data_IF_404253833765
#
_entry.id   IF_404253833765
#
_cell.length_a   1.000
_cell.length_b   1.000
_cell.length_c   1.000
_cell.angle_alpha   90.00
_cell.angle_beta   90.00
_cell.angle_gamma   90.00
#
_symmetry.space_group_name_H-M   'P 1'
#
loop_
_entity.id
_entity.type
_entity.pdbx_description
1 polymer ?
#
# COMPACT_ATOMS: atom_id res chain seq x y z
N UNK A 1 18.82 6.12 8.11
CA UNK A 1 17.94 5.36 8.84
C UNK A 1 17.49 4.42 8.38
N UNK A 2 17.84 3.29 9.50
CA UNK A 2 17.75 2.30 9.15
C UNK A 2 15.75 1.86 10.10
N UNK A 3 14.72 1.19 9.58
CA UNK A 3 13.76 0.77 10.25
C UNK A 3 12.52 -0.02 9.52
N UNK A 4 11.80 -0.97 10.24
CA UNK A 4 10.74 -1.80 10.23
C UNK A 4 9.84 -1.34 10.41
N UNK A 5 8.61 -1.64 9.22
CA UNK A 5 7.55 -0.74 9.41
C UNK A 5 6.18 -2.08 9.49
N UNK A 6 5.71 -2.47 10.14
CA UNK A 6 4.50 -3.51 10.26
C UNK A 6 3.16 -2.13 9.94
N UNK A 7 2.06 -3.12 8.99
CA UNK A 7 0.89 -1.64 9.01
C UNK A 7 -0.34 -2.59 8.64
N UNK A 8 -1.08 -2.45 9.08
CA UNK A 8 -2.70 -3.03 9.18
C UNK A 8 -3.89 -1.99 8.50
N UNK A 9 -4.68 -2.28 7.60
CA UNK A 9 -5.63 -1.34 7.05
C UNK A 9 -6.98 -2.24 6.43
N UNK A 10 -8.12 -2.17 7.04
CA UNK A 10 -8.75 -2.46 6.78
C UNK A 10 -9.91 -1.16 5.85
N UNK A 11 -9.86 -1.67 5.06
CA UNK A 11 -11.26 -0.30 3.82
C UNK A 11 -12.33 -1.11 3.69
N UNK A 12 -13.40 0.01 3.88
CA UNK A 12 -15.05 -0.54 3.55
C UNK A 12 -15.60 0.53 2.15
N UNK A 13 -16.17 -0.42 1.27
CA UNK A 13 -16.84 0.54 0.55
C UNK A 13 -18.19 0.65 0.66
N UNK A 14 -18.57 1.68 0.19
CA UNK A 14 -20.02 2.15 0.31
C UNK A 14 -20.96 0.99 -1.02
N UNK A 15 -20.17 -0.30 -1.00
CA UNK A 15 -20.76 -1.27 -1.86
C UNK A 15 -20.10 -2.55 -1.38
N UNK A 16 -20.23 -4.11 -2.18
CA UNK A 16 -19.58 -5.34 -1.69
C UNK A 16 -18.40 -5.41 -1.66
N UNK A 17 -17.63 -4.80 -1.63
CA UNK A 17 -16.57 -4.82 -1.75
C UNK A 17 -15.62 -4.86 0.03
N UNK A 18 -14.52 -5.54 0.49
CA UNK A 18 -13.94 -5.75 1.69
C UNK A 18 -12.61 -5.84 0.93
N UNK A 19 -11.77 -4.71 1.74
CA UNK A 19 -10.12 -4.89 1.18
C UNK A 19 -9.80 -4.75 2.86
N UNK A 20 -8.76 -6.06 2.49
CA UNK A 20 -7.81 -5.89 4.10
C UNK A 20 -6.49 -5.89 3.48
N UNK A 21 -5.28 -4.89 3.94
CA UNK A 21 -4.03 -4.44 3.59
C UNK A 21 -3.08 -4.96 4.60
N UNK A 22 -3.06 -5.79 5.06
CA UNK A 22 -1.54 -6.08 6.19
C UNK A 22 -0.10 -5.71 5.10
N UNK A 23 0.86 -5.39 5.61
CA UNK A 23 2.20 -4.66 4.70
C UNK A 23 3.49 -4.76 5.83
N UNK A 24 4.65 -4.74 5.36
CA UNK A 24 5.98 -4.92 5.92
C UNK A 24 6.38 -4.25 4.94
N UNK A 25 7.12 -3.23 5.57
CA UNK A 25 8.62 -2.48 4.54
C UNK A 25 10.00 -2.26 5.73
N UNK A 26 11.08 -2.87 5.05
CA UNK A 26 11.88 -2.50 5.68
C UNK A 26 12.92 -1.23 4.73
N UNK A 27 13.52 -0.69 5.73
CA UNK A 27 14.17 0.74 5.17
C UNK A 27 15.29 0.39 5.41
N UNK A 28 16.34 0.73 4.43
CA UNK A 28 17.95 0.50 4.87
C UNK A 28 18.36 2.08 4.15
N UNK A 29 18.74 3.35 4.48
CA UNK A 29 19.12 4.67 3.97
C UNK A 29 18.31 4.82 2.52
N UNK A 30 18.93 4.70 1.98
CA UNK A 30 18.74 5.40 0.17
C UNK A 30 17.52 4.08 -0.36
N UNK A 31 17.59 2.63 0.31
CA UNK A 31 17.16 1.75 0.21
C UNK A 31 15.83 1.26 0.77
N UNK A 32 14.82 0.94 0.43
CA UNK A 32 13.95 0.07 0.57
C UNK A 32 13.33 -1.21 0.38
N UNK A 33 12.62 -2.03 0.66
CA UNK A 33 11.55 -3.02 0.12
C UNK A 33 10.95 -3.34 0.93
N UNK A 34 9.26 -3.35 0.68
CA UNK A 34 7.90 -3.45 0.59
C UNK A 34 7.21 -4.86 0.06
N UNK A 35 6.48 -5.52 1.38
CA UNK A 35 5.64 -6.38 0.60
C UNK A 35 4.49 -6.00 1.37
N UNK A 36 3.71 -6.11 0.58
CA UNK A 36 1.85 -5.97 0.89
C UNK A 36 1.16 -7.21 0.25
N UNK A 37 0.12 -7.60 0.96
CA UNK A 37 -1.03 -8.27 0.73
C UNK A 37 -1.71 -7.62 0.52
N UNK A 38 -2.77 -7.87 -0.55
CA UNK A 38 -3.65 -6.86 -1.27
C UNK A 38 -5.47 -7.83 -0.77
N UNK A 39 -5.47 -8.36 0.27
CA UNK A 39 -6.74 -8.95 0.31
C UNK A 39 -8.26 -8.80 0.24
N UNK A 40 -8.71 -8.76 -1.52
CA UNK A 40 -10.16 -8.38 -1.45
C UNK A 40 -11.19 -9.32 -2.15
N UNK A 41 -12.41 -8.93 -0.85
CA UNK A 41 -12.92 -9.71 -0.92
C UNK A 41 -14.41 -9.25 -2.19
N UNK A 42 -15.50 -9.81 -3.17
CA UNK A 42 -16.03 -8.88 -3.54
C UNK A 42 -17.54 -10.01 -3.13
N UNK A 43 -18.37 -9.00 -2.56
CA UNK A 43 -19.52 -10.28 -2.02
C UNK A 43 -20.73 -9.34 -3.01
N UNK A 44 -21.26 -10.61 -4.06
CA UNK A 44 -22.08 -10.86 -4.87
C UNK A 44 -23.19 -11.63 -3.78
N UNK A 45 -24.24 -10.30 -4.08
CA UNK A 45 -25.78 -11.22 -3.01
C UNK A 45 -26.18 -11.88 -4.44
N UNK A 46 -25.70 -13.56 -4.22
CA UNK A 46 -26.52 -14.22 -5.20
C UNK A 46 -25.39 -15.36 -6.03
N UNK A 47 -23.97 -14.81 -6.17
CA UNK A 47 -23.11 -15.64 -6.98
C UNK A 47 -22.08 -15.81 -6.01
N UNK A 48 -22.10 -15.76 -5.04
CA UNK A 48 -21.13 -16.30 -4.04
C UNK A 48 -20.07 -15.33 -3.57
N UNK A 49 -18.65 -15.58 -3.17
CA UNK A 49 -17.80 -14.43 -2.70
C UNK A 49 -16.69 -14.53 -3.91
N UNK A 50 -16.29 -13.34 -4.20
CA UNK A 50 -15.00 -13.66 -5.34
C UNK A 50 -13.60 -13.11 -4.83
N UNK A 51 -12.64 -13.83 -4.54
CA UNK A 51 -11.23 -13.07 -4.20
C UNK A 51 -10.52 -12.96 -5.44
N UNK A 52 -9.97 -11.97 -5.21
CA UNK A 52 -9.34 -10.79 -5.73
C UNK A 52 -7.95 -10.52 -5.37
N UNK A 53 -7.78 -11.53 -4.82
CA UNK A 53 -5.91 -11.41 -3.83
C UNK A 53 -5.23 -10.88 -4.65
N UNK A 54 -4.14 -9.88 -4.26
CA UNK A 54 -2.71 -9.98 -4.45
C UNK A 54 -2.22 -10.05 -3.46
N UNK A 55 -0.61 -10.08 -4.24
CA UNK A 55 0.97 -10.35 -3.32
C UNK A 55 1.54 -9.06 -4.06
N UNK A 56 2.02 -8.01 -3.24
CA UNK A 56 2.78 -7.07 -3.93
C UNK A 56 3.81 -7.08 -3.28
N UNK A 57 4.87 -7.53 -4.27
CA UNK A 57 6.67 -7.21 -3.91
C UNK A 57 7.34 -6.16 -4.02
N UNK A 58 7.38 -5.21 -3.73
CA UNK A 58 8.68 -4.50 -4.07
C UNK A 58 9.81 -4.37 -3.71
N UNK A 59 10.77 -5.37 -4.53
CA UNK A 59 12.16 -5.62 -4.15
C UNK A 59 12.99 -4.55 -4.05
N UNK A 60 12.66 -3.32 -4.64
CA UNK A 60 13.57 -2.31 -4.15
C UNK A 60 12.70 -0.93 -4.49
N UNK A 61 12.85 -0.24 -4.01
CA UNK A 61 12.71 1.26 -4.06
C UNK A 61 14.22 2.43 -3.35
N UNK A 62 13.69 3.02 -4.07
CA UNK A 62 14.90 4.39 -4.24
C UNK A 62 14.17 5.31 -3.44
N UNK A 63 14.57 5.56 -2.02
CA UNK A 63 14.47 6.94 -1.04
C UNK A 63 14.99 8.51 -1.58
N UNK A 64 14.58 8.82 -2.72
CA UNK A 64 15.14 9.83 -3.81
C UNK A 64 15.03 11.15 -3.04
N UNK A 65 14.35 11.34 -2.20
CA UNK A 65 14.03 12.78 -1.08
C UNK A 65 14.32 12.69 -0.06
N UNK A 66 14.71 12.25 1.04
CA UNK A 66 15.02 12.34 2.56
C UNK A 66 15.29 13.52 3.28
N UNK A 67 14.45 14.43 3.53
CA UNK A 67 14.18 15.46 4.52
C UNK A 67 13.90 15.43 5.70
N UNK A 68 13.90 16.22 6.69
CA UNK A 68 13.40 15.83 7.85
C UNK A 68 11.69 16.18 7.59
N UNK A 69 11.00 16.74 6.78
CA UNK A 69 10.00 17.08 6.35
C UNK A 69 8.84 16.38 5.69
N UNK A 70 9.78 15.63 4.20
CA UNK A 70 9.69 15.62 2.96
C UNK A 70 10.25 13.57 2.81
N UNK A 71 9.89 12.82 2.78
CA UNK A 71 10.65 11.24 1.84
C UNK A 71 9.73 11.21 0.58
N UNK A 72 10.42 11.42 -0.67
CA UNK A 72 9.95 10.83 -1.61
C UNK A 72 10.20 9.74 -2.30
N UNK A 73 9.60 8.88 -2.71
CA UNK A 73 9.86 7.18 -3.26
C UNK A 73 9.58 6.95 -4.70
N UNK A 74 10.29 5.95 -5.52
CA UNK A 74 10.11 5.70 -6.21
C UNK A 74 10.79 3.82 -6.82
N UNK A 75 9.77 3.07 -6.80
CA UNK A 75 10.43 2.03 -7.26
C UNK A 75 9.72 0.84 -8.08
N UNK A 76 10.19 -0.64 -7.85
CA UNK A 76 9.97 -1.05 -9.35
C UNK A 76 9.76 -3.05 -8.20
N UNK A 77 8.75 -3.64 -8.49
CA UNK A 77 8.44 -4.94 -8.10
C UNK A 77 7.77 -5.61 -8.81
N UNK A 78 7.31 -6.78 -8.50
CA UNK A 78 6.39 -7.99 -9.08
C UNK A 78 4.78 -7.39 -8.30
N UNK A 79 3.85 -7.98 -8.73
CA UNK A 79 2.74 -7.73 -8.13
C UNK A 79 2.13 -9.25 -8.82
N UNK A 80 1.95 -10.48 -7.89
CA UNK A 80 1.06 -11.29 -8.08
C UNK A 80 -0.12 -11.49 -8.22
N UNK A 81 -0.94 -11.86 -8.66
CA UNK A 81 -2.48 -12.30 -8.57
C UNK A 81 -2.94 -13.79 -8.40
N UNK A 82 -3.46 -13.85 -7.50
CA UNK A 82 -3.88 -15.05 -6.51
C UNK A 82 -5.27 -15.88 -7.90
N UNK A 83 -6.03 -15.13 -8.14
CA UNK A 83 -7.29 -15.19 -8.97
C UNK A 83 -6.92 -15.16 -10.40
N UNK A 84 -7.75 -15.91 -11.03
CA UNK A 84 -7.73 -16.27 -12.53
C UNK A 84 -6.78 -16.78 -13.02
N UNK A 85 -5.50 -16.72 -13.56
CA UNK A 85 -4.75 -17.47 -14.07
C UNK A 85 -3.42 -17.52 -13.53
N UNK A 86 -3.66 -16.86 -11.81
CA UNK A 86 -2.31 -16.98 -11.59
C UNK A 86 -0.92 -15.76 -11.89
N UNK A 87 -0.86 -14.94 -12.65
CA UNK A 87 0.07 -14.21 -12.86
C UNK A 87 0.72 -13.09 -12.22
N UNK A 88 1.99 -12.83 -12.78
CA UNK A 88 2.96 -12.16 -12.09
C UNK A 88 2.90 -10.62 -13.25
N UNK A 89 3.03 -9.78 -12.35
CA UNK A 89 3.30 -8.77 -13.45
C UNK A 89 4.32 -7.48 -12.72
N UNK A 90 4.79 -6.97 -13.65
CA UNK A 90 5.92 -5.68 -13.16
C UNK A 90 4.95 -4.58 -12.55
N UNK A 91 5.62 -4.24 -11.11
CA UNK A 91 4.60 -2.69 -10.94
C UNK A 91 5.51 -1.94 -10.64
N UNK A 92 5.14 -0.90 -10.40
CA UNK A 92 6.22 0.51 -10.66
C UNK A 92 5.56 0.94 -9.25
N UNK A 93 5.95 1.47 -8.36
CA UNK A 93 4.97 2.15 -6.93
C UNK A 93 6.00 3.84 -7.47
N UNK A 94 5.31 5.05 -6.30
CA UNK A 94 5.55 5.98 -6.76
C UNK A 94 5.10 6.20 -5.09
N UNK A 95 5.94 7.25 -4.33
CA UNK A 95 5.24 7.52 -3.35
C UNK A 95 5.48 8.96 -2.65
N UNK A 96 4.90 9.52 -1.12
CA UNK A 96 5.53 11.04 -1.27
C UNK A 96 4.76 10.96 0.68
N UNK A 97 5.72 10.97 1.42
CA UNK A 97 5.31 10.87 2.89
C UNK A 97 5.90 12.35 3.52
N UNK A 98 5.16 13.15 4.06
CA UNK A 98 5.00 14.62 4.23
C UNK A 98 4.47 14.36 6.10
N UNK A 99 5.55 14.60 6.78
CA UNK A 99 6.01 14.55 8.08
C UNK A 99 5.65 16.41 8.99
N UNK A 100 5.16 16.52 10.12
CA UNK A 100 5.01 17.42 11.15
C UNK A 100 6.51 17.73 11.32
N UNK A 101 6.54 19.17 11.75
CA UNK A 101 7.66 19.35 12.85
C UNK A 101 8.14 18.59 13.62
N UNK A 102 7.05 18.12 14.66
CA UNK A 102 7.01 16.93 15.74
C UNK A 102 7.66 15.61 15.32
N UNK A 103 7.32 15.69 13.70
CA UNK A 103 7.02 14.30 13.46
C UNK A 103 5.73 13.24 13.65
N UNK A 104 5.03 13.56 14.49
CA UNK A 104 3.62 13.23 15.39
C UNK A 104 2.92 12.64 14.44
N UNK A 105 2.44 13.73 13.32
CA UNK A 105 1.77 12.91 12.35
C UNK A 105 2.45 13.14 10.72
N UNK A 106 2.25 12.18 10.18
CA UNK A 106 2.42 11.92 8.48
C UNK A 106 1.25 11.86 7.54
N UNK A 107 1.56 12.57 6.64
CA UNK A 107 0.46 11.90 5.22
C UNK A 107 1.00 11.25 4.43
N UNK A 108 0.68 10.32 3.89
CA UNK A 108 1.07 9.74 2.55
C UNK A 108 0.20 9.79 1.27
N UNK A 109 0.99 9.62 0.63
CA UNK A 109 0.13 9.37 -0.94
C UNK A 109 1.15 8.39 -1.80
N UNK A 110 0.77 7.15 -2.12
CA UNK A 110 1.13 6.41 -3.23
C UNK A 110 0.04 6.06 -4.16
N UNK A 111 1.15 5.77 -5.26
CA UNK A 111 0.71 5.43 -6.16
C UNK A 111 1.40 4.36 -7.14
N UNK A 112 1.04 3.03 -7.76
CA UNK A 112 1.24 2.05 -7.91
C UNK A 112 0.56 1.42 -9.16
N UNK A 113 1.41 1.01 -9.94
CA UNK A 113 0.71 0.41 -11.55
C UNK A 113 1.41 -0.67 -11.90
N UNK A 114 0.97 -1.91 -12.11
CA UNK A 114 1.17 -2.89 -12.34
C UNK A 114 0.94 -2.76 -13.89
N UNK A 115 1.87 -3.38 -15.22
CA UNK A 115 1.78 -3.84 -16.48
C UNK A 115 2.23 -5.19 -17.12
N UNK A 116 1.62 -5.65 -17.66
CA UNK A 116 1.67 -6.73 -18.65
C UNK A 116 2.50 -6.10 -19.88
N UNK A 117 4.17 -6.24 -19.90
CA UNK A 117 4.64 -6.07 -20.92
C UNK A 117 4.16 -6.67 -22.67
N UNK A 118 3.59 -7.65 -22.35
CA UNK A 118 3.43 -8.70 -24.03
C UNK A 118 2.30 -8.44 -24.26
N UNK A 119 1.04 -8.04 -23.31
CA UNK A 119 -0.30 -8.04 -24.14
C UNK A 119 -0.71 -6.36 -23.78
N UNK A 120 0.16 -5.29 -23.14
CA UNK A 120 -0.24 -4.12 -22.89
C UNK A 120 -1.50 -3.87 -21.93
N UNK A 121 -1.89 -4.71 -21.49
CA UNK A 121 -2.47 -4.68 -20.03
C UNK A 121 -1.88 -3.67 -18.95
N UNK A 122 -3.04 -3.31 -18.47
CA UNK A 122 -2.63 -3.26 -17.29
C UNK A 122 -3.80 -3.45 -15.98
N UNK A 123 -3.33 -4.43 -15.19
CA UNK A 123 -3.67 -5.27 -14.17
C UNK A 123 -4.29 -4.70 -13.16
N UNK A 124 -3.74 -3.81 -12.66
CA UNK A 124 -4.03 -2.68 -11.91
C UNK A 124 -3.44 -1.30 -11.59
N UNK A 125 -3.95 -0.05 -11.46
CA UNK A 125 -3.34 0.59 -10.81
C UNK A 125 -4.62 1.31 -9.58
N UNK A 126 -3.59 1.68 -8.82
CA UNK A 126 -4.01 2.19 -7.11
C UNK A 126 -3.59 3.58 -6.97
N UNK A 127 -3.99 4.50 -6.20
CA UNK A 127 -3.61 5.39 -5.55
C UNK A 127 -4.12 5.45 -4.35
N UNK A 128 -3.34 5.26 -3.54
CA UNK A 128 -3.55 5.62 -1.88
C UNK A 128 -3.52 6.93 -1.22
N UNK A 129 -4.28 7.34 -0.59
CA UNK A 129 -3.56 8.44 0.59
C UNK A 129 -4.66 7.99 1.97
N UNK A 130 -3.11 8.32 3.21
CA UNK A 130 -3.11 8.13 4.74
C UNK A 130 -2.87 9.19 5.13
N UNK A 131 -3.42 9.56 6.64
CA UNK A 131 -3.04 10.09 7.56
C UNK A 131 -2.65 9.64 8.58
N UNK A 132 -1.41 9.47 9.12
CA UNK A 132 -1.01 8.71 10.17
C UNK A 132 -1.18 9.89 11.82
N UNK A 133 -1.16 9.35 12.91
CA UNK A 133 -1.12 10.13 13.88
C UNK A 133 -0.37 8.95 14.78
N UNK A 134 0.82 9.60 15.30
CA UNK A 134 1.53 8.86 16.73
C UNK A 134 0.40 8.71 18.27
N UNK A 135 0.31 7.41 18.15
CA UNK A 135 0.06 7.27 19.74
C UNK A 135 0.69 7.01 20.74
N UNK A 136 1.72 6.36 20.30
CA UNK A 136 2.81 6.00 21.17
C UNK A 136 4.39 6.56 21.00
N UNK A 137 5.60 6.30 21.97
CA UNK A 137 6.92 6.35 21.64
C UNK A 137 7.19 5.75 22.97
N UNK A 138 7.58 4.36 22.98
CA UNK A 138 8.46 3.97 23.84
C UNK A 138 10.02 2.71 23.02
N UNK A 139 10.79 4.01 23.84
CA UNK A 139 12.51 3.65 23.08
C UNK A 139 12.21 3.70 21.79
N UNK A 140 12.91 2.88 20.84
CA UNK A 140 12.83 2.54 19.48
C UNK A 140 11.71 2.25 18.86
N UNK A 141 10.27 1.66 19.38
CA UNK A 141 9.11 2.09 19.15
C UNK A 141 8.00 2.98 19.01
N UNK A 142 7.19 3.04 17.69
CA UNK A 142 6.36 4.31 17.92
C UNK A 142 5.15 3.21 16.97
N UNK A 143 4.14 3.65 17.25
CA UNK A 143 2.70 2.93 17.44
C UNK A 143 1.84 4.10 16.28
N UNK A 144 1.12 4.15 15.56
CA UNK A 144 0.33 5.01 15.00
C UNK A 144 -1.00 4.83 14.55
N UNK A 145 -2.07 5.35 14.26
CA UNK A 145 -3.47 5.02 14.16
C UNK A 145 -3.65 5.69 12.64
N UNK A 146 -3.41 5.07 11.56
CA UNK A 146 -3.99 5.68 10.32
C UNK A 146 -5.52 5.73 9.89
N UNK A 147 -5.79 6.69 9.08
CA UNK A 147 -6.99 7.21 8.45
C UNK A 147 -6.88 7.15 6.86
N UNK A 148 -7.36 6.66 6.27
CA UNK A 148 -6.94 7.34 4.51
C UNK A 148 -8.17 6.54 3.45
N UNK A 149 -7.76 6.89 2.29
CA UNK A 149 -8.46 6.32 1.08
C UNK A 149 -7.71 5.73 -0.17
N UNK A 150 -8.26 4.61 -0.81
CA UNK A 150 -7.70 3.57 -1.98
C UNK A 150 -8.69 3.76 -2.89
N UNK A 151 -8.14 3.69 -4.00
CA UNK A 151 -8.80 3.77 -5.34
C UNK A 151 -8.24 2.94 -6.16
N UNK A 152 -8.60 1.49 -6.75
CA UNK A 152 -7.80 0.66 -7.06
C UNK A 152 -8.71 0.20 -8.49
N UNK A 153 -7.99 0.53 -9.65
CA UNK A 153 -8.74 -0.40 -10.79
C UNK A 153 -8.10 -1.27 -11.36
N UNK A 154 -8.80 -2.51 -11.54
CA UNK A 154 -7.75 -3.74 -12.42
C UNK A 154 -8.74 -3.62 -13.80
N UNK A 155 -7.33 -4.07 -14.70
CA UNK A 155 -8.27 -4.53 -15.65
C UNK A 155 -8.87 -3.45 -16.67
N UNK A 156 -8.46 -2.25 -16.10
CA UNK A 156 -9.30 -1.41 -16.50
C UNK A 156 -10.68 -0.78 -16.64
N UNK A 157 -11.46 -1.83 -15.98
CA UNK A 157 -12.81 -2.53 -16.29
C UNK A 157 -13.57 -2.39 -14.83
N UNK A 158 -12.64 -2.91 -13.40
CA UNK A 158 -13.56 -3.36 -12.07
C UNK A 158 -12.61 -1.68 -10.91
N UNK A 159 -13.64 -1.10 -10.73
CA UNK A 159 -12.96 0.07 -9.72
C UNK A 159 -13.72 -0.22 -8.55
N UNK A 160 -12.43 -0.10 -7.11
CA UNK A 160 -12.37 -0.37 -6.13
C UNK A 160 -12.21 0.74 -5.47
N UNK A 161 -12.72 1.54 -4.58
CA UNK A 161 -12.61 2.42 -3.24
C UNK A 161 -13.22 2.66 -2.32
N UNK A 162 -12.51 2.85 -1.15
CA UNK A 162 -13.31 2.97 -0.07
C UNK A 162 -11.94 4.01 1.38
N UNK A 163 -13.01 4.19 2.28
CA UNK A 163 -11.81 4.67 3.01
C UNK A 163 -11.24 3.58 4.02
N UNK A 164 -10.02 3.70 4.42
CA UNK A 164 -9.33 3.27 5.01
C UNK A 164 -9.30 3.40 6.70
N UNK A 165 -8.77 2.55 7.53
CA UNK A 165 -7.79 2.62 8.74
C UNK A 165 -7.39 1.28 9.28
N UNK A 166 -6.46 2.13 10.35
CA UNK A 166 -6.14 0.27 10.42
C UNK A 166 -4.91 1.36 11.94
N UNK A 167 -3.65 0.88 12.00
CA UNK A 167 -2.60 0.50 12.58
C UNK A 167 -1.28 0.73 12.22
N UNK A 168 -0.68 1.44 12.56
CA UNK A 168 1.19 1.05 11.70
C UNK A 168 2.16 1.42 13.30
N UNK A 169 3.16 0.21 13.04
CA UNK A 169 3.97 -0.03 14.26
C UNK A 169 5.28 0.28 13.44
N UNK A 170 6.01 1.11 13.79
CA UNK A 170 7.82 1.66 13.51
C UNK A 170 9.04 1.10 14.75
N UNK A 171 9.91 0.09 13.92
CA UNK A 171 11.04 0.18 14.87
C UNK A 171 12.29 0.95 14.16
N UNK A 172 12.63 1.64 14.60
CA UNK A 172 14.06 2.92 14.49
C UNK A 172 15.23 2.02 15.14
#
# INVERSE_FOLDING_TARGET
MISFEAFAQGTIQPSSYYLFNPRIRGNWGLFSTDFRMNYLIEDNHGSGTNDLTTYDWQVLHLNLITTRNVTARVGGGTLYERFGDKRSFFEWTSGLSIFSNTQTIVGNIEYRVAKDYETGAIPRREINFSLEKQLFRTGLWRGYATIGGVYQRYYESVSVWGLQAGLAIRVF
#
